data_IF_097757061220
#
_entry.id   IF_097757061220
#
_cell.length_a   1.000
_cell.length_b   1.000
_cell.length_c   1.000
_cell.angle_alpha   90.00
_cell.angle_beta   90.00
_cell.angle_gamma   90.00
#
_symmetry.space_group_name_H-M   'P 1'
#
loop_
_entity.id
_entity.type
_entity.pdbx_description
1 polymer ?
#
# COMPACT_ATOMS: atom_id res chain seq x y z
N UNK A 1 -22.10 -11.90 -19.71
CA UNK A 1 -20.70 -11.64 -18.80
C UNK A 1 -20.88 -10.80 -18.13
N UNK A 2 -20.59 -11.20 -17.10
CA UNK A 2 -20.28 -9.81 -15.77
C UNK A 2 -19.00 -8.91 -15.97
N UNK A 3 -18.86 -8.42 -16.52
CA UNK A 3 -17.65 -7.30 -17.00
C UNK A 3 -16.83 -7.33 -15.98
N UNK A 4 -16.30 -8.12 -15.44
CA UNK A 4 -15.20 -7.99 -14.42
C UNK A 4 -13.73 -7.26 -14.99
N UNK A 5 -13.30 -6.49 -14.28
CA UNK A 5 -12.01 -5.53 -15.03
C UNK A 5 -10.95 -6.23 -14.15
N UNK A 6 -10.11 -6.99 -14.81
CA UNK A 6 -8.58 -7.26 -14.11
C UNK A 6 -7.76 -6.20 -13.29
N UNK A 7 -7.51 -6.21 -11.63
CA UNK A 7 -6.88 -5.51 -10.99
C UNK A 7 -5.52 -5.10 -12.33
N UNK A 8 -4.86 -3.99 -12.17
CA UNK A 8 -4.12 -3.27 -12.75
C UNK A 8 -4.08 -2.14 -11.94
N UNK A 9 -2.90 -1.54 -12.78
CA UNK A 9 -2.05 -0.50 -12.32
C UNK A 9 -1.63 0.70 -12.93
N UNK A 10 -2.91 1.55 -13.59
CA UNK A 10 -2.96 2.20 -13.82
C UNK A 10 -1.71 3.34 -14.17
N UNK A 11 -1.29 3.45 -13.05
CA UNK A 11 0.13 4.75 -12.78
C UNK A 11 1.15 3.73 -11.87
N UNK A 12 1.89 4.17 -11.87
CA UNK A 12 3.27 3.72 -11.20
C UNK A 12 3.19 4.41 -10.06
N UNK A 13 3.58 3.45 -8.85
CA UNK A 13 3.81 3.56 -7.39
C UNK A 13 4.73 4.57 -7.70
N UNK A 14 4.36 6.02 -6.68
CA UNK A 14 4.96 6.83 -6.07
C UNK A 14 5.61 6.62 -4.58
N UNK A 15 7.01 6.18 -4.18
CA UNK A 15 6.98 6.17 -2.99
C UNK A 15 7.72 8.50 -2.46
N UNK A 16 7.35 7.97 -1.41
CA UNK A 16 7.80 9.38 -1.13
C UNK A 16 8.23 9.13 0.87
N UNK A 17 9.61 9.84 0.87
CA UNK A 17 10.30 10.19 2.28
C UNK A 17 9.81 11.14 2.76
N UNK A 18 9.32 11.02 4.11
CA UNK A 18 8.80 12.23 5.16
C UNK A 18 9.74 12.84 6.05
N UNK A 19 10.15 14.23 6.09
CA UNK A 19 10.62 14.60 6.99
C UNK A 19 11.54 13.47 8.87
N UNK A 20 10.12 13.42 8.74
CA UNK A 20 10.14 12.03 9.53
C UNK A 20 10.54 11.04 9.90
N UNK A 21 11.28 10.87 8.98
CA UNK A 21 11.93 9.42 8.61
C UNK A 21 11.05 8.53 8.28
N UNK A 22 9.41 8.78 7.56
CA UNK A 22 8.43 7.56 7.57
C UNK A 22 8.47 7.56 6.02
N UNK A 23 7.96 6.44 5.45
CA UNK A 23 7.75 6.53 4.14
C UNK A 23 6.63 6.22 3.94
N UNK A 24 6.17 7.07 2.88
CA UNK A 24 4.87 6.83 2.19
C UNK A 24 5.14 5.77 0.74
N UNK A 25 4.59 5.05 0.52
CA UNK A 25 4.21 4.33 -0.56
C UNK A 25 2.64 4.50 -1.22
N UNK A 26 2.21 4.68 -2.47
CA UNK A 26 1.12 5.72 -2.91
C UNK A 26 1.12 4.83 -4.68
N UNK A 27 -0.16 3.65 -4.48
CA UNK A 27 -0.71 2.94 -5.76
C UNK A 27 -1.77 3.42 -5.93
N UNK A 28 -2.11 3.59 -7.19
CA UNK A 28 -3.75 3.36 -7.90
C UNK A 28 -3.52 2.48 -8.62
N UNK A 29 -5.18 1.81 -8.18
CA UNK A 29 -5.59 0.41 -8.22
C UNK A 29 -6.61 0.59 -9.19
N UNK A 30 -7.02 -0.37 -10.29
CA UNK A 30 -8.20 -0.13 -10.66
C UNK A 30 -8.71 -1.70 -11.09
N UNK A 31 -9.74 -1.91 -10.63
CA UNK A 31 -10.19 -3.28 -10.70
C UNK A 31 -11.82 -3.26 -10.16
N UNK A 32 -12.55 -4.62 -10.93
CA UNK A 32 -13.96 -4.37 -10.62
C UNK A 32 -14.28 -5.90 -11.01
N UNK A 33 -14.80 -6.73 -9.26
CA UNK A 33 -15.04 -6.19 -8.26
C UNK A 33 -13.83 -5.53 -7.35
N UNK A 34 -13.89 -4.59 -6.19
CA UNK A 34 -12.94 -3.97 -5.60
C UNK A 34 -12.10 -5.33 -5.06
N UNK A 35 -10.59 -5.73 -5.51
CA UNK A 35 -9.94 -6.72 -4.84
C UNK A 35 -9.71 -6.83 -3.42
N UNK A 36 -9.43 -7.83 -2.66
CA UNK A 36 -8.33 -7.62 -1.59
C UNK A 36 -6.91 -7.02 -1.37
N UNK A 37 -6.65 -6.26 -1.01
CA UNK A 37 -4.92 -6.00 -1.52
C UNK A 37 -4.07 -6.59 0.24
N UNK A 38 -3.07 -7.15 -0.47
CA UNK A 38 -2.27 -7.78 0.49
C UNK A 38 -0.34 -6.90 0.32
N UNK A 39 -0.42 -6.66 1.18
CA UNK A 39 1.28 -6.20 1.31
C UNK A 39 2.32 -6.61 1.68
N UNK A 40 3.32 -6.90 0.94
CA UNK A 40 4.24 -7.85 1.46
C UNK A 40 6.00 -7.36 2.12
N UNK A 41 6.92 -7.29 2.98
CA UNK A 41 8.04 -7.04 2.77
C UNK A 41 8.76 -7.74 3.14
N UNK A 42 10.07 -7.91 2.05
CA UNK A 42 11.12 -9.27 2.82
C UNK A 42 10.51 -10.57 2.33
N UNK A 43 9.48 -11.23 2.02
CA UNK A 43 8.20 -12.10 2.25
C UNK A 43 7.50 -12.18 3.02
N UNK A 44 7.47 -11.12 3.75
CA UNK A 44 6.43 -11.40 4.68
C UNK A 44 5.41 -10.16 4.92
N UNK A 45 4.00 -11.28 4.89
CA UNK A 45 2.55 -9.99 5.12
C UNK A 45 2.96 -9.31 5.82
N UNK A 46 2.67 -7.80 5.93
CA UNK A 46 2.88 -7.13 6.47
C UNK A 46 1.68 -6.74 7.95
N UNK A 47 1.04 -7.48 7.30
CA UNK A 47 -0.39 -7.59 8.43
C UNK A 47 -0.13 -7.59 9.54
N UNK A 48 1.14 -8.27 9.96
CA UNK A 48 1.90 -8.63 11.31
C UNK A 48 2.79 -7.79 12.31
N UNK A 49 2.88 -6.39 11.66
CA UNK A 49 3.33 -5.44 12.40
C UNK A 49 2.96 -4.12 12.28
N UNK A 50 3.74 -3.73 13.82
CA UNK A 50 2.65 -2.50 13.69
C UNK A 50 2.90 -0.95 13.08
N UNK A 51 4.15 -1.28 12.36
CA UNK A 51 4.75 -0.15 11.91
C UNK A 51 4.55 0.12 10.25
N UNK A 52 3.18 -0.44 10.05
CA UNK A 52 2.57 -0.11 8.56
C UNK A 52 0.88 0.40 8.87
N UNK A 53 0.70 1.28 8.13
CA UNK A 53 -0.77 1.76 8.05
C UNK A 53 -1.32 2.06 6.41
N UNK A 54 -2.31 1.26 6.23
CA UNK A 54 -3.00 1.46 5.23
C UNK A 54 -4.12 2.17 5.02
N UNK A 55 -4.23 2.91 4.13
CA UNK A 55 -5.46 3.60 4.05
C UNK A 55 -5.90 3.28 2.21
N UNK A 56 -7.24 2.98 2.11
CA UNK A 56 -8.09 3.37 0.96
C UNK A 56 -8.68 4.42 0.77
N UNK A 57 -8.48 5.10 -0.25
CA UNK A 57 -9.56 6.29 -1.18
C UNK A 57 -9.83 6.40 -2.58
N UNK A 58 -10.80 5.56 -2.34
CA UNK A 58 -11.62 5.26 -3.38
C UNK A 58 -10.95 3.55 -4.83
N UNK A 59 -9.93 4.44 -5.62
CA UNK A 59 -9.21 3.46 -6.49
C UNK A 59 -7.73 3.84 -6.02
N UNK A 60 -7.17 4.68 -5.18
CA UNK A 60 -5.86 5.22 -4.45
C UNK A 60 -5.78 4.24 -3.31
N UNK A 61 -4.40 3.62 -3.36
CA UNK A 61 -4.17 3.13 -1.96
C UNK A 61 -3.23 3.82 -1.50
N UNK A 62 -2.76 4.20 0.15
CA UNK A 62 -1.67 4.64 0.73
C UNK A 62 -1.25 3.86 1.82
N UNK A 63 0.17 4.10 1.57
CA UNK A 63 0.60 2.58 2.73
C UNK A 63 1.88 3.54 3.28
N UNK A 64 1.83 3.73 4.76
CA UNK A 64 2.67 4.71 5.47
C UNK A 64 3.51 3.47 6.08
N UNK A 65 4.68 3.46 6.06
CA UNK A 65 6.01 2.49 7.11
C UNK A 65 6.18 4.09 8.36
N UNK A 66 5.94 3.90 8.94
CA UNK A 66 6.37 4.35 10.17
C UNK A 66 7.95 3.73 10.42
N UNK A 67 8.68 4.66 10.12
CA UNK A 67 10.14 4.70 10.65
C UNK A 67 10.25 4.07 11.98
N UNK A 68 10.62 2.86 12.43
CA UNK A 68 10.59 2.27 13.67
C UNK A 68 11.76 3.14 14.26
N UNK A 69 11.62 4.01 15.28
CA UNK A 69 12.64 4.75 16.10
C UNK A 69 13.50 3.30 16.28
N UNK A 70 14.51 3.71 16.32
CA UNK A 70 15.74 2.36 17.05
C UNK A 70 15.44 2.11 18.08
N UNK A 71 14.66 0.39 18.10
CA UNK A 71 14.96 0.20 19.39
C UNK A 71 16.73 0.10 20.00
N UNK A 72 16.87 0.93 20.56
CA UNK A 72 17.88 1.03 21.93
C UNK A 72 17.63 -0.25 22.52
#
# INVERSE_FOLDING_TARGET
MPEGKAPHFPQQPVARQNDDGSLELECFLDASPQPDIKWFYDNWESSNRSCYRFKLEGNKEITHRSAFGTML
#
